data_IF_768560872757
#
_entry.id   IF_768560872757
#
_cell.length_a   1.000
_cell.length_b   1.000
_cell.length_c   1.000
_cell.angle_alpha   90.00
_cell.angle_beta   90.00
_cell.angle_gamma   90.00
#
_symmetry.space_group_name_H-M   'P 1'
#
loop_
_entity.id
_entity.type
_entity.pdbx_description
1 polymer ?
#
# COMPACT_ATOMS: atom_id res chain seq x y z
N UNK A 1 -28.58 33.70 -30.61
CA UNK A 1 -28.86 32.74 -31.17
C UNK A 1 -27.03 32.13 -31.07
N UNK A 2 -26.40 31.38 -29.88
CA UNK A 2 -25.14 30.82 -29.91
C UNK A 2 -24.56 29.93 -30.13
N UNK A 3 -23.73 30.38 -31.65
CA UNK A 3 -23.50 29.20 -32.74
C UNK A 3 -22.92 28.34 -31.96
N UNK A 4 -23.06 26.74 -32.65
CA UNK A 4 -22.13 25.70 -32.21
C UNK A 4 -20.65 26.33 -32.35
N UNK A 5 -19.89 27.31 -32.94
CA UNK A 5 -18.83 27.73 -33.18
C UNK A 5 -17.82 28.67 -32.09
N UNK A 6 -18.80 28.82 -31.36
CA UNK A 6 -18.53 30.01 -30.02
C UNK A 6 -18.31 29.16 -29.02
N UNK A 7 -18.80 27.68 -29.03
CA UNK A 7 -18.47 26.50 -27.87
C UNK A 7 -16.92 26.85 -27.50
N UNK A 8 -16.73 27.59 -26.72
CA UNK A 8 -15.16 27.02 -26.06
C UNK A 8 -14.85 25.83 -26.40
N UNK A 9 -14.20 25.29 -27.24
CA UNK A 9 -13.98 23.44 -27.65
C UNK A 9 -13.08 23.11 -26.33
N UNK A 10 -12.45 23.65 -26.24
CA UNK A 10 -11.17 23.59 -24.71
C UNK A 10 -12.31 23.30 -23.95
N UNK A 11 -13.23 24.39 -23.19
CA UNK A 11 -14.12 23.31 -21.59
C UNK A 11 -14.42 22.66 -22.27
N UNK A 12 -14.92 22.32 -23.77
CA UNK A 12 -15.60 20.85 -23.51
C UNK A 12 -14.47 19.82 -23.24
N UNK A 13 -13.89 19.87 -23.68
CA UNK A 13 -12.33 18.50 -24.47
C UNK A 13 -11.74 18.69 -22.30
N UNK A 14 -11.62 19.83 -22.00
CA UNK A 14 -11.10 19.94 -20.35
C UNK A 14 -11.89 19.22 -19.45
N UNK A 15 -13.21 19.59 -19.51
CA UNK A 15 -14.27 18.97 -18.32
C UNK A 15 -14.64 17.63 -19.18
N UNK A 16 -15.24 17.83 -20.42
CA UNK A 16 -15.73 16.25 -21.17
C UNK A 16 -14.82 15.12 -20.61
N UNK A 17 -13.47 15.25 -21.47
CA UNK A 17 -12.64 14.11 -21.47
C UNK A 17 -11.40 14.02 -20.44
N UNK A 18 -10.36 15.13 -20.41
CA UNK A 18 -9.39 15.32 -19.54
C UNK A 18 -10.27 14.97 -17.64
N UNK A 19 -11.01 16.07 -17.37
CA UNK A 19 -10.72 15.68 -16.00
C UNK A 19 -11.57 14.09 -15.94
N UNK A 20 -12.47 12.96 -16.69
CA UNK A 20 -12.70 12.37 -16.24
C UNK A 20 -11.47 10.80 -16.33
N UNK A 21 -10.55 11.06 -17.24
CA UNK A 21 -9.19 10.77 -17.48
C UNK A 21 -8.40 10.79 -16.08
N UNK A 22 -8.31 12.11 -15.43
CA UNK A 22 -7.63 11.90 -14.78
C UNK A 22 -8.31 11.49 -12.74
N UNK A 23 -9.40 11.58 -13.13
CA UNK A 23 -10.35 10.83 -11.96
C UNK A 23 -10.29 9.73 -12.29
N UNK A 24 -10.43 9.40 -13.46
CA UNK A 24 -10.10 7.15 -13.35
C UNK A 24 -8.68 6.97 -12.88
N UNK A 25 -7.74 7.84 -14.16
CA UNK A 25 -6.37 7.38 -13.68
C UNK A 25 -5.97 7.38 -12.47
N UNK A 26 -5.97 8.42 -11.68
CA UNK A 26 -6.07 8.83 -10.08
C UNK A 26 -6.75 7.50 -9.33
N UNK A 27 -8.04 7.20 -9.06
CA UNK A 27 -8.28 6.03 -8.86
C UNK A 27 -7.66 4.76 -9.13
N UNK A 28 -7.46 4.50 -10.42
CA UNK A 28 -6.54 3.60 -10.82
C UNK A 28 -5.04 3.42 -9.53
N UNK A 29 -4.60 4.56 -9.55
CA UNK A 29 -3.39 4.58 -9.56
C UNK A 29 -3.31 4.36 -7.99
N UNK A 30 -4.56 5.13 -7.19
CA UNK A 30 -4.73 4.79 -5.23
C UNK A 30 -4.75 3.06 -5.41
N UNK A 31 -5.76 2.33 -6.41
CA UNK A 31 -5.76 1.05 -5.83
C UNK A 31 -4.76 0.32 -6.41
N UNK A 32 -3.69 1.00 -7.28
CA UNK A 32 -2.22 0.31 -7.86
C UNK A 32 -1.45 0.54 -6.24
N UNK A 33 -1.36 1.42 -5.70
CA UNK A 33 -0.76 1.48 -4.59
C UNK A 33 -0.64 1.25 -3.27
N UNK A 34 -2.18 1.24 -2.98
CA UNK A 34 -3.06 0.20 -1.75
C UNK A 34 -2.57 -1.13 -1.99
N UNK A 35 -2.37 -2.30 -3.49
CA UNK A 35 -2.01 -3.39 -3.52
C UNK A 35 -0.73 -3.75 -3.35
N UNK A 36 -0.19 -2.50 -3.60
CA UNK A 36 1.98 -2.30 -3.19
C UNK A 36 2.30 -2.11 -1.75
N UNK A 37 1.60 -1.44 -1.31
CA UNK A 37 1.53 -0.91 -0.20
C UNK A 37 1.20 -2.53 0.60
N UNK A 38 -0.31 -2.72 0.72
CA UNK A 38 -0.28 -4.25 1.18
C UNK A 38 0.89 -5.43 0.78
N UNK A 39 1.30 -5.19 -0.49
CA UNK A 39 2.80 -6.84 -0.68
C UNK A 39 3.87 -6.14 0.34
N UNK A 40 4.40 -4.67 0.42
CA UNK A 40 5.47 -4.51 0.97
C UNK A 40 5.25 -4.16 2.43
N UNK A 41 3.89 -3.83 2.99
CA UNK A 41 3.67 -4.31 4.14
C UNK A 41 3.66 -6.07 4.97
N UNK A 42 3.87 -6.57 4.07
CA UNK A 42 3.72 -8.47 4.19
C UNK A 42 5.46 -8.63 4.34
N UNK A 43 6.03 -7.57 3.04
CA UNK A 43 7.44 -8.27 3.31
C UNK A 43 8.34 -8.01 4.67
N UNK A 44 7.62 -6.76 4.66
CA UNK A 44 7.90 -5.83 5.66
C UNK A 44 7.97 -6.28 7.13
N UNK A 45 6.94 -6.87 7.22
CA UNK A 45 6.43 -7.94 8.63
C UNK A 45 7.57 -9.11 8.48
N UNK A 46 7.64 -9.42 7.88
CA UNK A 46 8.20 -10.70 7.41
C UNK A 46 9.71 -10.35 7.52
N UNK A 47 10.54 -9.19 7.36
CA UNK A 47 11.67 -8.95 7.63
C UNK A 47 11.85 -8.70 9.40
N UNK A 48 10.84 -7.97 9.44
CA UNK A 48 10.90 -7.37 11.45
C UNK A 48 10.88 -8.77 11.90
N UNK A 49 10.16 -9.60 11.50
CA UNK A 49 10.15 -10.93 12.19
C UNK A 49 11.36 -11.69 12.41
N UNK A 50 12.00 -12.02 11.16
CA UNK A 50 13.21 -11.89 11.20
C UNK A 50 14.42 -11.78 11.86
N UNK A 51 14.39 -10.09 11.87
CA UNK A 51 15.18 -9.11 12.57
C UNK A 51 14.78 -9.79 13.77
N UNK A 52 13.65 -9.52 14.67
CA UNK A 52 13.17 -9.92 15.79
C UNK A 52 13.57 -11.41 16.01
N UNK A 53 13.58 -12.56 15.48
CA UNK A 53 13.87 -13.65 15.83
C UNK A 53 15.79 -13.58 15.58
N UNK A 54 16.01 -13.05 14.62
CA UNK A 54 17.91 -12.91 15.26
C UNK A 54 18.20 -12.22 16.19
N UNK A 55 17.60 -11.63 16.48
CA UNK A 55 18.36 -10.50 18.05
C UNK A 55 17.49 -10.97 19.57
N UNK A 56 16.44 -11.57 18.89
CA UNK A 56 16.37 -12.58 20.45
C UNK A 56 16.05 -14.45 20.41
N UNK A 57 16.49 -15.18 19.42
CA UNK A 57 16.40 -16.20 19.12
C UNK A 57 17.04 -16.61 18.27
N UNK A 58 18.64 -16.17 18.71
CA UNK A 58 19.62 -16.61 17.29
C UNK A 58 19.55 -18.49 17.41
N UNK A 59 19.58 -19.08 16.12
CA UNK A 59 19.67 -20.04 15.47
C UNK A 59 20.95 -20.26 14.83
N UNK A 60 21.10 -21.23 15.13
CA UNK A 60 22.48 -21.55 14.85
C UNK A 60 22.30 -21.94 13.48
N UNK A 61 21.19 -22.55 12.80
CA UNK A 61 21.07 -22.78 11.28
C UNK A 61 20.48 -22.00 10.90
N UNK A 62 19.48 -21.07 11.14
CA UNK A 62 19.00 -19.96 10.64
C UNK A 62 17.79 -20.34 10.61
N UNK A 63 17.20 -21.56 11.11
CA UNK A 63 16.10 -22.38 11.11
C UNK A 63 15.43 -22.11 12.67
N UNK A 64 14.43 -21.19 12.26
CA UNK A 64 13.31 -20.87 13.43
C UNK A 64 11.62 -22.09 13.12
N UNK A 65 11.63 -22.80 14.85
CA UNK A 65 10.49 -23.03 14.44
C UNK A 65 9.26 -22.76 14.42
N UNK A 66 8.25 -23.14 14.26
CA UNK A 66 6.39 -22.28 14.10
C UNK A 66 6.32 -21.53 15.28
N UNK A 67 6.75 -22.01 16.21
CA UNK A 67 6.40 -21.47 17.49
C UNK A 67 6.92 -19.74 17.42
N UNK A 68 8.84 -19.79 16.91
CA UNK A 68 9.34 -18.74 16.92
C UNK A 68 8.31 -17.97 15.80
N UNK A 69 8.13 -18.22 14.72
CA UNK A 69 7.32 -17.38 14.11
C UNK A 69 6.25 -16.85 14.43
N UNK A 70 5.25 -17.83 14.93
CA UNK A 70 4.25 -17.25 15.55
C UNK A 70 4.09 -16.58 16.89
N UNK A 71 5.51 -16.66 17.50
CA UNK A 71 5.79 -15.17 18.78
C UNK A 71 6.43 -14.07 18.04
N UNK A 72 7.07 -14.13 16.89
CA UNK A 72 7.54 -13.05 16.37
C UNK A 72 6.47 -12.39 15.64
N UNK A 73 5.83 -12.82 14.96
CA UNK A 73 4.19 -12.48 14.25
C UNK A 73 3.18 -11.87 15.55
N UNK A 74 3.74 -12.45 16.62
CA UNK A 74 2.51 -11.77 18.11
C UNK A 74 3.03 -10.56 18.32
N UNK A 75 4.21 -10.40 18.09
CA UNK A 75 5.36 -8.93 18.71
C UNK A 75 4.87 -7.94 17.55
N UNK A 76 4.96 -8.02 16.38
CA UNK A 76 4.55 -6.86 15.19
C UNK A 76 3.30 -6.46 15.15
N UNK A 77 2.35 -7.35 15.12
CA UNK A 77 0.57 -6.73 15.68
C UNK A 77 0.96 -6.35 16.70
N UNK A 78 1.08 -6.58 17.73
CA UNK A 78 1.35 -6.03 19.04
C UNK A 78 1.89 -4.05 19.03
N UNK A 79 2.70 -4.38 18.63
CA UNK A 79 3.81 -3.45 17.98
C UNK A 79 2.81 -2.13 17.09
N UNK A 80 2.33 -2.51 15.92
CA UNK A 80 1.62 -2.12 15.40
C UNK A 80 0.05 -1.62 16.12
N UNK A 81 -0.41 -2.38 16.91
CA UNK A 81 -1.80 -1.81 17.36
C UNK A 81 -1.91 -0.96 18.46
N UNK A 82 -0.16 -0.36 18.89
CA UNK A 82 0.39 0.43 19.65
C UNK A 82 0.58 2.04 19.68
N UNK A 83 0.30 1.81 17.57
CA UNK A 83 0.51 3.41 16.91
C UNK A 83 -1.08 3.52 16.16
N UNK A 84 -1.79 3.20 16.86
CA UNK A 84 -2.95 3.63 16.44
C UNK A 84 -3.91 4.33 18.03
N UNK A 85 -3.27 4.18 18.60
CA UNK A 85 -4.00 5.09 20.06
C UNK A 85 -2.66 6.48 19.93
#
# INVERSE_FOLDING_TARGET
MNSFWEMRWYEVYAYGMLLPILILGTILAWKLAQAVIRSLQRLAAHRAATQLLRNNRPAPDDRWSWLDWQWAFSQITVKQGKKDD
#
